data_IF_759139650989
#
_entry.id   IF_759139650989
#
_cell.length_a   1.000
_cell.length_b   1.000
_cell.length_c   1.000
_cell.angle_alpha   90.00
_cell.angle_beta   90.00
_cell.angle_gamma   90.00
#
_symmetry.space_group_name_H-M   'P 1'
#
loop_
_entity.id
_entity.type
_entity.pdbx_description
1 polymer ?
#
# COMPACT_ATOMS: atom_id res chain seq x y z
N UNK A 1 -31.87 -24.04 -21.66
CA UNK A 1 -31.79 -22.53 -20.36
C UNK A 1 -30.87 -21.72 -20.79
N UNK A 2 -31.09 -20.60 -21.11
CA UNK A 2 -29.82 -19.77 -21.89
C UNK A 2 -29.63 -19.03 -20.37
N UNK A 3 -28.58 -19.22 -19.28
CA UNK A 3 -28.03 -18.68 -18.34
C UNK A 3 -27.82 -17.26 -18.56
N UNK A 4 -28.70 -16.78 -18.34
CA UNK A 4 -29.01 -15.34 -18.02
C UNK A 4 -27.84 -14.34 -17.30
N UNK A 5 -27.58 -13.89 -18.78
CA UNK A 5 -26.00 -13.32 -18.03
C UNK A 5 -26.53 -12.14 -16.96
N UNK A 6 -25.92 -12.40 -15.59
CA UNK A 6 -26.51 -11.62 -14.79
C UNK A 6 -24.94 -10.53 -14.50
N UNK A 7 -25.66 -9.02 -14.57
CA UNK A 7 -25.50 -7.66 -15.31
C UNK A 7 -24.44 -7.36 -13.77
N UNK A 8 -23.01 -7.27 -14.08
CA UNK A 8 -22.16 -6.86 -12.95
C UNK A 8 -22.28 -5.68 -12.21
N UNK A 9 -22.12 -5.39 -11.31
CA UNK A 9 -21.31 -4.03 -10.88
C UNK A 9 -20.39 -3.70 -11.45
N UNK A 10 -20.80 -1.99 -11.34
CA UNK A 10 -19.87 -1.18 -11.68
C UNK A 10 -19.34 -0.59 -10.54
N UNK A 11 -18.00 -0.42 -10.79
CA UNK A 11 -17.43 0.62 -9.62
C UNK A 11 -17.01 1.29 -10.19
N UNK A 12 -17.46 2.79 -9.62
CA UNK A 12 -17.13 4.53 -9.99
C UNK A 12 -16.30 5.12 -9.42
N UNK A 13 -15.15 5.14 -9.08
CA UNK A 13 -13.99 5.89 -8.17
C UNK A 13 -14.58 7.42 -8.23
N UNK A 14 -14.40 8.61 -7.09
CA UNK A 14 -14.47 9.33 -6.64
C UNK A 14 -13.16 10.01 -6.18
N UNK A 15 -12.45 9.69 -6.39
CA UNK A 15 -10.94 9.95 -5.37
C UNK A 15 -10.65 10.96 -5.68
N UNK A 16 -10.86 12.00 -6.82
CA UNK A 16 -11.04 13.63 -6.49
C UNK A 16 -12.36 14.27 -6.93
N UNK A 17 -12.35 15.47 -6.58
CA UNK A 17 -13.44 16.10 -6.18
C UNK A 17 -14.35 16.45 -7.73
N UNK A 18 -13.06 16.64 -8.46
CA UNK A 18 -13.01 17.25 -10.08
C UNK A 18 -13.20 16.00 -11.00
N UNK A 19 -13.16 15.19 -10.93
CA UNK A 19 -13.28 13.74 -11.88
C UNK A 19 -13.54 12.21 -11.03
N UNK A 20 -14.84 12.21 -11.82
CA UNK A 20 -14.93 10.27 -11.54
C UNK A 20 -14.80 9.80 -12.85
N UNK A 21 -14.16 8.05 -12.45
CA UNK A 21 -13.89 7.42 -13.44
C UNK A 21 -14.25 5.68 -12.90
N UNK A 22 -14.50 4.86 -14.27
CA UNK A 22 -14.67 3.57 -13.59
C UNK A 22 -13.51 2.81 -12.81
N UNK A 23 -13.58 2.21 -12.30
CA UNK A 23 -12.37 1.36 -11.18
C UNK A 23 -12.04 -0.02 -12.29
N UNK A 24 -13.65 -1.13 -12.06
CA UNK A 24 -14.28 -1.88 -12.83
C UNK A 24 -15.41 -2.17 -13.30
N UNK A 25 -15.51 -3.09 -13.63
CA UNK A 25 -16.86 -3.81 -13.85
C UNK A 25 -17.27 -5.15 -13.87
N UNK A 26 -17.86 -5.71 -12.95
CA UNK A 26 -17.75 -6.79 -12.18
C UNK A 26 -15.59 -7.17 -11.87
N UNK A 27 -15.11 -8.08 -12.15
CA UNK A 27 -14.28 -8.14 -11.81
C UNK A 27 -13.24 -8.00 -12.63
N UNK A 28 -13.87 -7.20 -13.89
CA UNK A 28 -12.52 -6.65 -14.52
C UNK A 28 -12.02 -5.41 -14.26
N UNK A 29 -10.25 -4.91 -14.35
CA UNK A 29 -10.38 -3.56 -13.78
C UNK A 29 -10.43 -2.78 -15.48
N UNK A 30 -10.80 -1.60 -14.86
CA UNK A 30 -10.96 -0.66 -15.88
C UNK A 30 -10.01 0.58 -16.43
N UNK A 31 -8.78 0.38 -15.37
CA UNK A 31 -7.73 1.48 -15.68
C UNK A 31 -7.93 3.28 -15.75
N UNK A 32 -9.10 3.71 -14.41
CA UNK A 32 -9.41 4.79 -14.84
C UNK A 32 -10.51 5.58 -15.99
N UNK A 33 -11.35 4.24 -16.84
CA UNK A 33 -11.94 4.49 -17.86
C UNK A 33 -13.06 5.48 -17.75
N UNK A 34 -13.44 6.86 -18.74
CA UNK A 34 -14.56 7.40 -18.64
C UNK A 34 -15.64 6.88 -18.36
N UNK A 35 -16.33 6.87 -17.25
CA UNK A 35 -17.45 6.69 -16.60
C UNK A 35 -18.50 7.08 -17.64
N UNK A 36 -19.05 8.08 -18.03
CA UNK A 36 -20.02 8.65 -18.55
C UNK A 36 -19.97 7.56 -19.94
N UNK A 37 -18.82 7.47 -20.82
CA UNK A 37 -18.75 6.48 -21.71
C UNK A 37 -19.24 5.01 -21.86
N UNK A 38 -18.19 4.46 -20.75
CA UNK A 38 -18.51 2.98 -20.16
C UNK A 38 -20.64 2.94 -19.58
N UNK A 39 -21.19 3.94 -18.51
CA UNK A 39 -22.37 3.91 -18.51
C UNK A 39 -23.23 3.89 -19.85
N UNK A 40 -22.50 4.69 -20.95
CA UNK A 40 -23.60 4.85 -22.05
C UNK A 40 -23.67 3.57 -22.87
N UNK A 41 -22.61 3.06 -23.11
CA UNK A 41 -22.36 1.36 -23.58
C UNK A 41 -22.90 0.14 -22.67
N UNK A 42 -22.84 0.57 -21.27
CA UNK A 42 -24.17 -0.61 -20.00
C UNK A 42 -25.28 -0.28 -20.96
N UNK A 43 -25.84 1.17 -20.66
CA UNK A 43 -27.18 1.23 -21.11
C UNK A 43 -27.62 1.18 -23.01
N UNK A 44 -26.64 0.98 -23.69
CA UNK A 44 -27.01 0.67 -24.74
C UNK A 44 -27.00 -1.05 -25.28
N UNK A 45 -26.65 -2.16 -24.06
CA UNK A 45 -26.56 -3.44 -24.31
C UNK A 45 -28.32 -3.63 -23.09
N UNK A 46 -29.02 -2.63 -22.64
CA UNK A 46 -30.36 -3.17 -21.97
C UNK A 46 -31.29 -2.04 -22.98
N UNK A 47 -31.58 -1.81 -23.89
CA UNK A 47 -32.58 -1.01 -24.45
C UNK A 47 -34.01 -0.28 -23.81
N UNK A 48 -34.76 -1.41 -23.40
CA UNK A 48 -35.56 -1.41 -22.19
C UNK A 48 -35.15 -0.08 -20.95
N UNK A 49 -33.69 0.07 -20.98
CA UNK A 49 -33.41 0.69 -19.74
C UNK A 49 -33.62 2.23 -20.84
N UNK A 50 -32.41 2.02 -21.49
CA UNK A 50 -32.28 3.17 -22.81
C UNK A 50 -33.26 4.62 -22.45
N UNK A 51 -34.36 3.40 -22.88
CA UNK A 51 -35.66 4.33 -23.24
C UNK A 51 -36.35 5.15 -22.27
N UNK A 52 -36.33 4.19 -20.94
CA UNK A 52 -37.05 4.37 -19.82
C UNK A 52 -36.29 5.42 -18.75
N UNK A 53 -34.90 5.36 -18.74
CA UNK A 53 -34.30 6.31 -18.03
C UNK A 53 -33.49 7.16 -18.67
N UNK A 54 -33.35 8.25 -18.69
CA UNK A 54 -32.45 9.20 -19.33
C UNK A 54 -31.33 9.24 -19.02
N UNK A 55 -30.14 9.04 -19.73
CA UNK A 55 -28.60 9.05 -19.59
C UNK A 55 -28.52 10.34 -18.26
N UNK A 56 -28.83 11.50 -18.55
CA UNK A 56 -28.77 12.99 -17.77
C UNK A 56 -29.66 12.37 -16.30
N UNK A 57 -30.61 11.56 -15.92
CA UNK A 57 -30.91 11.24 -14.87
C UNK A 57 -30.64 10.43 -13.91
N UNK A 58 -29.58 9.18 -14.48
CA UNK A 58 -28.53 7.97 -13.99
C UNK A 58 -27.22 9.11 -13.74
N UNK A 59 -27.06 9.80 -14.01
CA UNK A 59 -25.90 10.67 -13.83
C UNK A 59 -25.91 11.62 -12.56
N UNK A 60 -27.53 12.28 -12.88
CA UNK A 60 -28.06 12.78 -11.17
C UNK A 60 -27.65 11.68 -10.25
N UNK A 61 -28.61 10.42 -10.24
CA UNK A 61 -28.37 9.77 -9.01
C UNK A 61 -27.10 9.35 -8.78
N UNK A 62 -26.37 9.07 -9.67
CA UNK A 62 -24.65 8.53 -8.98
C UNK A 62 -24.17 9.67 -8.43
N UNK A 63 -24.61 10.95 -9.02
CA UNK A 63 -24.06 12.54 -8.05
C UNK A 63 -24.56 12.02 -6.63
N UNK A 64 -26.23 12.11 -6.75
CA UNK A 64 -26.36 12.55 -5.51
C UNK A 64 -26.17 11.07 -4.68
N UNK A 65 -25.88 10.29 -4.84
CA UNK A 65 -25.41 8.90 -4.14
C UNK A 65 -23.86 9.70 -3.71
N UNK A 66 -23.21 10.23 -4.38
CA UNK A 66 -21.97 10.33 -4.25
C UNK A 66 -21.98 11.93 -3.44
N UNK A 67 -22.68 12.80 -3.09
CA UNK A 67 -22.97 14.17 -2.42
C UNK A 67 -23.20 13.73 -1.09
N UNK A 68 -24.68 12.98 -0.93
CA UNK A 68 -25.27 12.77 0.17
C UNK A 68 -25.20 11.65 0.61
N UNK A 69 -24.58 10.90 -0.20
CA UNK A 69 -23.66 9.76 0.92
C UNK A 69 -24.58 8.09 1.09
N UNK A 70 -25.59 8.71 0.44
CA UNK A 70 -26.56 7.39 0.55
C UNK A 70 -26.87 6.57 -0.29
N UNK A 71 -27.55 5.36 0.14
CA UNK A 71 -28.02 3.91 -0.66
C UNK A 71 -29.53 4.59 -1.83
N UNK A 72 -28.97 4.77 -3.16
CA UNK A 72 -30.20 4.64 -4.00
C UNK A 72 -30.74 3.11 -4.57
N UNK A 73 -32.20 3.04 -4.10
CA UNK A 73 -33.01 1.76 -4.64
C UNK A 73 -34.23 2.54 -5.93
N UNK A 74 -34.41 2.48 -7.16
CA UNK A 74 -35.21 2.66 -8.14
C UNK A 74 -35.74 1.54 -8.57
N UNK A 75 -36.70 1.74 -9.01
CA UNK A 75 -37.36 0.50 -9.72
C UNK A 75 -38.53 1.10 -10.70
N UNK A 76 -37.99 0.63 -12.27
CA UNK A 76 -38.14 1.39 -13.55
C UNK A 76 -39.26 0.80 -13.82
N UNK A 77 -40.57 1.40 -14.62
CA UNK A 77 -41.79 0.32 -15.67
C UNK A 77 -40.71 0.63 -16.49
N UNK A 78 -40.31 -0.34 -17.25
CA UNK A 78 -39.83 -0.57 -18.89
C UNK A 78 -40.91 -0.89 -19.88
N UNK A 79 -40.69 -0.72 -21.40
CA UNK A 79 -41.40 -1.87 -22.16
C UNK A 79 -40.90 -3.26 -22.17
N UNK A 80 -40.15 -3.79 -21.67
CA UNK A 80 -39.83 -5.22 -21.15
C UNK A 80 -40.14 -5.58 -19.83
N UNK A 81 -40.79 -4.73 -18.93
CA UNK A 81 -40.72 -5.08 -17.52
C UNK A 81 -40.05 -4.02 -16.40
N UNK A 82 -40.24 -4.46 -15.16
CA UNK A 82 -39.65 -3.32 -14.30
C UNK A 82 -37.99 -3.92 -14.50
N UNK A 83 -37.54 -2.71 -13.92
CA UNK A 83 -35.91 -2.92 -13.70
C UNK A 83 -35.65 -2.19 -12.89
N UNK A 84 -34.83 -2.84 -12.04
CA UNK A 84 -33.94 -2.36 -10.81
C UNK A 84 -32.45 -1.59 -10.69
N UNK A 85 -32.55 -0.46 -10.59
CA UNK A 85 -31.15 0.46 -10.38
C UNK A 85 -30.79 0.58 -8.97
N UNK A 86 -29.70 -0.25 -8.38
CA UNK A 86 -28.84 -0.19 -7.01
C UNK A 86 -27.90 1.03 -7.52
N UNK A 87 -27.69 1.41 -6.50
CA UNK A 87 -26.36 2.65 -6.05
C UNK A 87 -26.05 2.60 -4.36
N UNK A 88 -24.42 1.97 -4.57
CA UNK A 88 -24.02 1.90 -3.04
C UNK A 88 -22.66 2.84 -2.93
N UNK A 89 -22.88 3.63 -1.96
CA UNK A 89 -21.65 4.53 -1.89
C UNK A 89 -20.52 3.41 -1.03
N UNK A 90 -19.19 3.51 -1.31
CA UNK A 90 -17.98 3.17 -0.39
C UNK A 90 -17.45 4.46 -0.02
N UNK A 91 -16.95 3.99 1.59
CA UNK A 91 -16.87 5.08 2.02
C UNK A 91 -15.22 5.11 2.97
N UNK A 92 -14.65 6.48 2.49
CA UNK A 92 -13.61 6.29 3.34
C UNK A 92 -13.50 6.88 4.92
N UNK A 93 -12.44 6.92 5.43
CA UNK A 93 -12.21 6.99 6.58
C UNK A 93 -13.09 8.28 7.58
N UNK A 94 -13.28 9.29 7.21
CA UNK A 94 -14.00 10.40 7.07
C UNK A 94 -15.49 11.00 6.95
N UNK A 95 -16.08 9.56 6.13
CA UNK A 95 -16.98 9.45 5.89
C UNK A 95 -17.36 9.87 4.35
N UNK A 96 -16.13 10.31 3.78
CA UNK A 96 -16.33 10.80 2.13
C UNK A 96 -16.69 9.57 1.01
N UNK A 97 -16.80 9.82 -0.06
CA UNK A 97 -17.15 8.66 -0.54
C UNK A 97 -16.42 8.49 -1.25
N UNK A 98 -15.28 7.55 -1.60
CA UNK A 98 -14.33 6.95 -2.51
C UNK A 98 -14.70 6.32 -4.00
N UNK A 99 -15.82 5.84 -3.44
CA UNK A 99 -16.54 5.09 -4.77
C UNK A 99 -17.85 5.07 -4.83
N UNK A 100 -18.26 5.19 -5.56
CA UNK A 100 -20.26 4.77 -5.97
C UNK A 100 -19.95 3.63 -6.93
N UNK A 101 -20.77 2.14 -6.40
CA UNK A 101 -21.08 1.07 -7.23
C UNK A 101 -22.54 1.45 -7.73
N UNK A 102 -22.61 1.15 -8.95
CA UNK A 102 -24.01 1.14 -9.68
C UNK A 102 -24.31 -0.65 -10.13
N UNK A 103 -25.61 -1.09 -10.24
CA UNK A 103 -25.83 -2.35 -10.51
C UNK A 103 -26.91 -2.06 -11.49
N UNK A 104 -27.22 -2.61 -12.34
CA UNK A 104 -29.24 -2.32 -13.28
C UNK A 104 -29.16 -3.49 -13.97
N UNK A 105 -30.40 -4.21 -13.71
CA UNK A 105 -31.00 -5.74 -14.11
C UNK A 105 -32.15 -5.47 -13.88
N UNK A 106 -32.98 -6.69 -14.51
CA UNK A 106 -34.22 -6.49 -14.53
C UNK A 106 -34.48 -6.94 -13.17
N UNK A 107 -35.69 -6.32 -12.74
CA UNK A 107 -36.29 -6.54 -11.21
C UNK A 107 -36.78 -7.68 -10.62
N UNK A 108 -36.93 -9.05 -11.51
CA UNK A 108 -37.04 -10.34 -11.59
C UNK A 108 -35.71 -10.66 -11.36
N UNK A 109 -34.64 -10.43 -11.51
CA UNK A 109 -33.11 -10.53 -11.71
C UNK A 109 -32.53 -11.03 -10.62
N UNK A 110 -31.91 -11.93 -9.87
CA UNK A 110 -31.01 -11.51 -8.49
C UNK A 110 -29.70 -10.69 -8.78
N UNK A 111 -29.69 -9.78 -7.92
CA UNK A 111 -28.80 -9.36 -7.65
C UNK A 111 -27.46 -9.84 -7.19
N UNK A 112 -26.08 -9.87 -7.93
CA UNK A 112 -25.42 -10.38 -7.67
C UNK A 112 -25.12 -9.68 -6.20
N UNK A 113 -24.26 -10.56 -5.41
CA UNK A 113 -23.24 -10.37 -4.21
C UNK A 113 -22.14 -9.06 -4.03
N UNK A 114 -22.63 -8.18 -4.00
CA UNK A 114 -21.76 -7.10 -3.56
C UNK A 114 -20.59 -7.57 -2.76
N UNK A 115 -19.17 -7.36 -3.32
CA UNK A 115 -18.20 -7.43 -2.93
C UNK A 115 -17.56 -6.23 -1.83
N UNK A 116 -16.72 -7.04 -1.03
CA UNK A 116 -16.36 -5.80 -0.16
C UNK A 116 -15.38 -4.61 -1.13
N UNK A 117 -15.64 -3.55 -0.58
CA UNK A 117 -14.96 -2.54 -0.89
C UNK A 117 -14.68 -1.38 -0.10
N UNK A 118 -13.71 -0.61 0.02
CA UNK A 118 -13.06 0.33 1.39
C UNK A 118 -12.42 1.59 0.64
N UNK A 119 -12.89 2.75 0.94
CA UNK A 119 -12.16 3.92 0.74
C UNK A 119 -10.50 3.91 2.04
N UNK A 120 -9.48 4.58 1.68
CA UNK A 120 -8.56 4.75 2.55
C UNK A 120 -8.03 5.89 1.98
N UNK A 121 -7.23 6.50 2.71
CA UNK A 121 -6.39 8.16 2.93
C UNK A 121 -4.98 7.70 3.28
N UNK A 122 -3.84 8.01 2.29
CA UNK A 122 -2.49 7.66 2.71
C UNK A 122 -2.31 9.32 3.23
N UNK A 123 -1.72 9.59 4.48
CA UNK A 123 -1.30 10.92 4.39
C UNK A 123 0.10 10.82 4.22
N UNK A 124 0.84 12.06 3.50
CA UNK A 124 2.30 12.01 3.62
C UNK A 124 3.02 12.24 4.50
N UNK A 125 2.23 13.75 5.54
CA UNK A 125 2.44 14.26 6.43
C UNK A 125 2.90 13.63 7.59
N UNK A 126 1.89 12.59 8.06
CA UNK A 126 1.92 11.85 9.46
C UNK A 126 2.74 10.24 9.05
N UNK A 127 2.82 9.76 7.92
CA UNK A 127 2.82 8.57 7.25
C UNK A 127 2.11 7.78 7.65
N UNK A 128 0.79 7.62 7.54
CA UNK A 128 -0.12 6.92 7.77
C UNK A 128 -0.93 6.43 7.28
N UNK A 129 -1.93 5.25 6.65
CA UNK A 129 -2.80 5.14 5.61
C UNK A 129 -4.18 4.89 7.25
N UNK A 130 -5.45 6.04 6.96
CA UNK A 130 -6.49 5.44 7.29
C UNK A 130 -7.15 4.98 6.78
N UNK A 131 -8.47 4.47 7.72
CA UNK A 131 -9.28 3.26 7.09
C UNK A 131 -10.63 3.37 8.16
N UNK A 132 -11.77 2.96 7.51
CA UNK A 132 -13.14 3.15 8.21
C UNK A 132 -13.09 1.99 8.39
N UNK A 133 -14.67 1.81 9.87
CA UNK A 133 -14.22 0.32 10.49
C UNK A 133 -14.72 -1.12 9.07
N UNK A 134 -15.55 -0.51 7.95
CA UNK A 134 -15.31 -1.30 6.61
C UNK A 134 -14.54 -1.95 6.18
N UNK A 135 -13.35 -1.90 6.79
CA UNK A 135 -11.76 -2.24 6.28
C UNK A 135 -11.87 -3.81 7.21
N UNK A 136 -12.73 -3.99 7.97
CA UNK A 136 -12.76 -5.57 8.73
C UNK A 136 -13.37 -6.77 7.94
N UNK A 137 -14.12 -5.84 6.78
CA UNK A 137 -14.84 -7.02 5.65
C UNK A 137 -13.89 -7.45 4.74
N UNK A 138 -13.34 -6.77 4.48
CA UNK A 138 -11.92 -7.18 3.51
C UNK A 138 -10.73 -8.17 4.07
N UNK A 139 -10.33 -8.11 5.41
CA UNK A 139 -9.32 -8.93 6.07
C UNK A 139 -10.34 -9.96 6.94
N UNK A 140 -11.37 -10.09 7.23
CA UNK A 140 -12.68 -11.41 7.85
C UNK A 140 -12.41 -10.85 9.31
N UNK A 141 -11.48 -9.81 9.97
CA UNK A 141 -11.48 -9.10 11.20
C UNK A 141 -12.90 -8.92 11.77
N UNK A 142 -12.82 -9.23 13.04
CA UNK A 142 -13.93 -8.35 13.68
C UNK A 142 -13.65 -6.56 14.15
N UNK A 143 -15.10 -6.19 14.34
CA UNK A 143 -14.85 -4.70 14.28
C UNK A 143 -14.20 -4.29 15.35
N UNK A 144 -13.75 -5.10 16.73
CA UNK A 144 -12.82 -4.66 17.57
C UNK A 144 -11.76 -4.55 17.42
N UNK A 145 -11.17 -5.68 16.45
CA UNK A 145 -9.57 -5.45 15.99
C UNK A 145 -9.40 -4.23 14.89
N UNK A 146 -10.51 -3.59 14.42
CA UNK A 146 -10.41 -2.07 14.10
C UNK A 146 -9.18 -1.21 14.12
N UNK A 147 -8.38 -1.40 13.17
CA UNK A 147 -7.16 -0.11 13.53
C UNK A 147 -7.24 0.59 12.58
N UNK A 148 -7.76 1.62 13.34
CA UNK A 148 -7.91 3.30 12.19
C UNK A 148 -7.07 4.10 11.35
N UNK A 149 -6.03 3.80 12.20
CA UNK A 149 -4.43 4.51 11.72
C UNK A 149 -3.45 3.13 11.72
N UNK A 150 -2.83 3.25 10.65
CA UNK A 150 -1.63 1.98 10.75
C UNK A 150 -0.72 2.87 9.73
N UNK A 151 0.67 2.36 10.19
CA UNK A 151 1.37 2.79 9.44
C UNK A 151 1.85 1.77 7.86
N UNK A 152 2.08 2.92 6.92
CA UNK A 152 2.41 1.98 5.40
C UNK A 152 2.93 0.63 5.65
N UNK A 153 3.95 0.40 6.63
CA UNK A 153 4.93 -0.57 6.09
C UNK A 153 3.90 -1.66 7.07
N UNK A 154 2.79 -1.29 7.68
CA UNK A 154 2.12 -2.73 8.52
C UNK A 154 0.96 -2.90 7.37
N UNK A 155 0.30 -2.16 6.18
CA UNK A 155 -0.40 -2.05 5.29
C UNK A 155 0.87 -3.40 4.33
N UNK A 156 2.06 -2.85 3.76
CA UNK A 156 2.71 -3.53 3.34
C UNK A 156 3.53 -4.92 3.44
N UNK A 157 3.07 -5.35 4.57
CA UNK A 157 3.43 -5.95 5.90
C UNK A 157 2.72 -7.18 5.18
N UNK A 158 1.10 -7.06 5.21
CA UNK A 158 -0.11 -7.64 4.75
C UNK A 158 0.10 -8.14 3.92
N UNK A 159 0.81 -7.40 2.19
CA UNK A 159 0.77 -7.70 1.13
C UNK A 159 2.26 -8.63 1.04
N UNK A 160 1.47 -9.86 0.48
CA UNK A 160 2.30 -10.90 0.01
C UNK A 160 3.46 -10.49 -1.38
N UNK A 161 3.09 -10.21 -2.36
CA UNK A 161 3.50 -9.64 -3.84
C UNK A 161 2.92 -8.84 -4.28
N UNK A 162 3.25 -7.99 -5.04
CA UNK A 162 2.87 -6.88 -5.96
C UNK A 162 4.05 -6.67 -7.19
N UNK A 163 3.83 -6.72 -8.44
CA UNK A 163 4.52 -6.05 -9.32
C UNK A 163 5.00 -4.60 -9.28
N UNK A 164 4.02 -4.05 -8.96
CA UNK A 164 4.05 -2.05 -9.16
C UNK A 164 5.17 -1.28 -8.26
N UNK A 165 5.72 -2.11 -7.22
CA UNK A 165 6.55 -1.69 -5.97
C UNK A 165 7.07 -0.11 -6.42
N UNK A 166 7.89 0.35 -7.11
CA UNK A 166 8.52 1.30 -7.80
C UNK A 166 7.46 2.46 -7.94
N UNK A 167 6.53 2.48 -8.24
CA UNK A 167 5.42 3.41 -9.16
C UNK A 167 4.51 3.92 -7.83
N UNK A 168 4.09 2.49 -7.18
CA UNK A 168 3.36 2.46 -5.28
C UNK A 168 4.17 3.74 -4.67
N UNK A 169 5.53 3.45 -4.85
CA UNK A 169 6.38 4.24 -3.79
C UNK A 169 6.21 5.90 -4.27
N UNK A 170 6.98 5.75 -5.66
CA UNK A 170 6.57 7.09 -5.97
C UNK A 170 5.24 7.94 -5.89
N UNK A 171 4.22 7.46 -6.46
CA UNK A 171 2.78 7.95 -6.36
C UNK A 171 2.70 8.54 -4.45
N UNK A 172 2.95 7.48 -3.40
CA UNK A 172 2.78 7.74 -1.92
C UNK A 172 4.03 8.81 -2.04
N UNK A 173 5.05 8.82 -2.00
CA UNK A 173 6.38 9.60 -1.25
C UNK A 173 6.19 10.96 -2.27
N UNK A 174 6.16 10.90 -3.41
CA UNK A 174 6.13 11.91 -4.55
C UNK A 174 4.88 12.58 -5.37
N UNK A 175 3.94 12.91 -4.28
CA UNK A 175 2.47 12.74 -5.25
C UNK A 175 2.42 13.76 -5.86
N UNK A 176 2.20 13.95 -7.28
CA UNK A 176 1.98 14.71 -8.31
C UNK A 176 0.55 14.82 -8.42
N UNK A 177 -0.18 16.53 -9.18
CA UNK A 177 -1.44 16.44 -9.22
C UNK A 177 -2.07 15.60 -10.34
N UNK A 178 -2.86 14.74 -10.09
CA UNK A 178 -3.07 14.00 -11.68
C UNK A 178 -2.58 12.15 -11.47
N UNK A 179 -1.78 12.45 -10.82
CA UNK A 179 -0.92 11.13 -11.00
C UNK A 179 -1.74 9.93 -9.98
N UNK A 180 -2.71 8.46 -11.04
CA UNK A 180 -3.02 7.51 -10.61
C UNK A 180 -2.44 6.66 -10.99
N UNK A 181 -3.05 5.39 -10.44
CA UNK A 181 -2.38 3.97 -9.96
C UNK A 181 -3.89 2.83 -9.62
N UNK A 182 -3.52 2.21 -10.61
CA UNK A 182 -4.43 1.06 -10.36
C UNK A 182 -3.72 0.00 -10.43
N UNK A 183 -3.61 -1.16 -9.70
CA UNK A 183 -2.57 -2.97 -9.44
C UNK A 183 -3.49 -3.94 -8.30
N UNK A 184 -2.98 -4.98 -8.49
CA UNK A 184 -4.06 -6.01 -7.74
C UNK A 184 -2.66 -6.56 -6.84
N UNK A 185 -3.18 -6.74 -5.87
CA UNK A 185 -2.31 -7.60 -5.04
C UNK A 185 -2.44 -8.66 -3.86
N UNK A 186 -1.59 -9.24 -3.95
CA UNK A 186 -2.34 -10.88 -3.05
C UNK A 186 -1.84 -10.51 -1.38
N UNK A 187 -3.01 -10.77 -0.85
CA UNK A 187 -3.07 -10.25 0.88
C UNK A 187 -2.67 -11.82 1.57
N UNK A 188 -1.96 -11.89 2.73
CA UNK A 188 -1.99 -12.58 3.72
C UNK A 188 -2.70 -12.51 4.96
N UNK A 189 -3.42 -11.87 4.97
CA UNK A 189 -4.13 -11.46 6.71
C UNK A 189 -4.83 -11.99 6.98
N UNK A 190 -4.57 -13.47 7.28
CA UNK A 190 -5.10 -14.24 8.08
C UNK A 190 -4.86 -15.60 7.93
N UNK A 191 -5.74 -16.83 8.48
CA UNK A 191 -4.71 -18.09 9.22
C UNK A 191 -5.20 -19.08 7.63
N UNK A 192 -6.31 -18.75 6.84
CA UNK A 192 -7.08 -19.84 5.99
C UNK A 192 -6.86 -19.52 4.25
N UNK A 193 -6.64 -17.90 3.80
CA UNK A 193 -7.01 -18.28 2.87
C UNK A 193 -6.24 -16.41 2.42
N UNK A 194 -5.23 -16.81 1.48
CA UNK A 194 -4.85 -15.09 0.69
C UNK A 194 -6.12 -14.66 -0.21
N UNK A 195 -6.13 -13.30 0.47
CA UNK A 195 -7.04 -12.43 -0.53
C UNK A 195 -6.01 -11.97 -1.73
N UNK A 196 -6.70 -11.42 -2.62
CA UNK A 196 -6.67 -10.33 -3.56
C UNK A 196 -7.41 -9.18 -3.42
N UNK A 197 -6.95 -8.26 -3.60
CA UNK A 197 -7.13 -6.72 -3.49
C UNK A 197 -6.92 -5.82 -4.50
N UNK A 198 -7.96 -5.23 -5.39
CA UNK A 198 -7.51 -4.27 -6.53
C UNK A 198 -7.47 -3.07 -5.63
N UNK A 199 -6.38 -1.96 -5.72
CA UNK A 199 -6.27 -1.08 -5.55
C UNK A 199 -6.28 -0.01 -6.26
N UNK A 200 -7.12 0.92 -6.28
CA UNK A 200 -7.28 2.16 -7.48
C UNK A 200 -6.51 3.68 -6.55
N UNK A 201 -5.84 4.11 -6.55
CA UNK A 201 -4.92 5.20 -6.40
C UNK A 201 -4.54 6.49 -6.93
N UNK A 202 -5.09 7.57 -6.40
CA UNK A 202 -5.11 9.01 -7.19
C UNK A 202 -4.78 9.74 -5.83
N UNK A 203 -3.34 10.75 -6.33
CA UNK A 203 -2.43 11.58 -5.48
C UNK A 203 -3.69 12.62 -5.58
N UNK A 204 -2.96 13.57 -4.10
CA UNK A 204 -4.02 14.23 -3.45
C UNK A 204 -3.26 15.72 -2.89
N UNK A 205 -3.11 16.41 -3.27
CA UNK A 205 -2.25 17.62 -3.32
C UNK A 205 -3.09 18.89 -2.48
N UNK A 206 -4.06 19.03 -1.71
CA UNK A 206 -4.83 19.86 -1.63
C UNK A 206 -5.02 20.05 0.33
N UNK A 207 -5.76 20.93 0.49
CA UNK A 207 -5.62 21.98 2.02
C UNK A 207 -6.35 20.76 3.18
N UNK A 208 -6.49 19.44 2.01
CA UNK A 208 -7.00 18.25 3.49
C UNK A 208 -6.13 17.40 3.44
N UNK A 209 -5.53 17.12 2.36
CA UNK A 209 -4.58 15.37 1.96
C UNK A 209 -3.26 16.21 1.00
N UNK A 210 -2.02 16.15 1.51
CA UNK A 210 -0.92 16.07 0.64
C UNK A 210 -0.64 14.31 1.09
N UNK A 211 -0.84 13.69 0.15
CA UNK A 211 -0.61 12.26 -0.17
C UNK A 211 -1.25 11.63 -1.23
N UNK A 212 -2.37 10.40 -0.73
CA UNK A 212 -3.12 9.83 -2.05
C UNK A 212 -4.56 9.48 -0.93
N UNK A 213 -5.72 9.43 -2.06
CA UNK A 213 -6.86 8.54 -1.77
C UNK A 213 -6.77 7.30 -2.33
N UNK A 214 -7.27 6.38 -1.65
CA UNK A 214 -7.44 4.93 -1.96
C UNK A 214 -8.93 4.65 -2.06
N UNK A 215 -9.75 3.47 -3.12
CA UNK A 215 -10.28 2.58 -3.36
C UNK A 215 -9.83 0.99 -3.04
N UNK A 216 -10.22 -0.06 -2.23
CA UNK A 216 -9.77 -0.94 -2.11
C UNK A 216 -10.69 -1.52 -2.49
N UNK A 217 -10.39 -2.82 -3.19
CA UNK A 217 -11.67 -4.02 -3.58
C UNK A 217 -11.25 -4.96 -3.50
N UNK A 218 -12.32 -5.91 -2.90
CA UNK A 218 -12.01 -7.45 -2.71
C UNK A 218 -11.98 -8.52 -3.97
N UNK A 219 -11.25 -8.62 -4.91
CA UNK A 219 -11.55 -9.67 -5.90
C UNK A 219 -10.96 -10.85 -5.74
N UNK A 220 -10.95 -10.98 -4.32
CA UNK A 220 -10.76 -12.66 -4.04
C UNK A 220 -11.80 -13.68 -4.84
N UNK A 221 -11.17 -14.47 -6.05
CA UNK A 221 -12.15 -15.16 -6.61
C UNK A 221 -11.84 -16.56 -6.20
N UNK A 222 -12.76 -17.95 -6.08
CA UNK A 222 -12.52 -19.10 -5.35
C UNK A 222 -11.57 -20.13 -5.83
N UNK A 223 -11.66 -19.62 -7.02
CA UNK A 223 -10.63 -20.46 -8.60
C UNK A 223 -9.19 -20.26 -8.51
N UNK A 224 -9.20 -19.13 -8.11
CA UNK A 224 -7.37 -18.86 -8.50
C UNK A 224 -6.57 -19.36 -7.47
N UNK A 225 -5.47 -20.10 -8.23
CA UNK A 225 -4.57 -20.92 -7.48
C UNK A 225 -3.65 -19.97 -6.45
N UNK A 226 -3.27 -20.24 -5.65
CA UNK A 226 -2.37 -19.43 -4.62
C UNK A 226 -0.88 -19.02 -4.78
N UNK A 227 -0.52 -18.01 -5.20
CA UNK A 227 0.54 -17.69 -5.64
C UNK A 227 1.27 -17.79 -4.91
N UNK A 228 2.29 -19.04 -5.11
CA UNK A 228 3.78 -19.50 -4.37
C UNK A 228 4.45 -17.96 -4.35
N UNK A 229 5.35 -17.71 -3.46
CA UNK A 229 6.39 -17.25 -3.24
C UNK A 229 7.49 -17.33 -4.15
N UNK A 230 8.18 -16.63 -4.87
CA UNK A 230 9.45 -16.83 -6.00
C UNK A 230 10.33 -17.47 -5.39
N UNK A 231 10.90 -17.72 -6.44
CA UNK A 231 12.29 -18.44 -5.69
C UNK A 231 13.60 -17.46 -5.30
N UNK A 232 13.58 -16.03 -6.01
CA UNK A 232 14.28 -15.19 -5.91
C UNK A 232 13.95 -14.71 -3.98
N UNK A 233 12.37 -14.41 -3.68
CA UNK A 233 11.85 -14.10 -2.65
C UNK A 233 12.26 -14.95 -1.28
N UNK A 234 12.13 -16.31 -1.41
CA UNK A 234 12.65 -17.33 -0.93
C UNK A 234 14.12 -17.52 -0.71
N UNK A 235 14.56 -17.22 -1.24
CA UNK A 235 16.64 -17.29 -1.48
C UNK A 235 16.71 -15.79 -0.95
N UNK A 236 16.22 -15.04 -0.86
CA UNK A 236 16.87 -12.88 -0.12
C UNK A 236 16.25 -13.44 1.26
N UNK A 237 15.11 -13.85 1.59
CA UNK A 237 14.40 -13.99 3.05
C UNK A 237 15.37 -15.09 3.57
N UNK A 238 15.90 -16.41 3.23
CA UNK A 238 16.41 -17.23 3.85
C UNK A 238 17.97 -16.80 3.94
N UNK A 239 18.43 -16.00 2.69
CA UNK A 239 19.77 -16.10 2.95
C UNK A 239 20.15 -14.48 4.52
N UNK A 240 19.43 -13.55 4.23
CA UNK A 240 19.09 -12.66 5.58
C UNK A 240 18.84 -13.28 6.95
N UNK A 241 17.95 -14.22 6.61
CA UNK A 241 17.54 -14.97 8.31
C UNK A 241 18.80 -15.22 8.51
N UNK A 242 19.57 -16.16 8.27
CA UNK A 242 20.58 -16.86 8.42
C UNK A 242 21.87 -16.00 8.39
N UNK A 243 22.14 -14.71 8.36
CA UNK A 243 22.92 -13.67 8.15
C UNK A 243 22.70 -12.80 9.18
N UNK A 244 21.87 -12.96 9.93
CA UNK A 244 21.07 -12.41 11.38
C UNK A 244 20.82 -10.56 10.76
N UNK A 245 20.37 -10.58 9.74
CA UNK A 245 20.24 -9.20 8.97
C UNK A 245 18.97 -9.03 8.23
N UNK A 246 18.49 -7.95 8.29
CA UNK A 246 17.13 -7.56 8.20
C UNK A 246 16.93 -6.43 7.13
N UNK A 247 15.89 -6.26 5.90
CA UNK A 247 16.40 -5.41 4.94
C UNK A 247 15.10 -4.56 4.60
N UNK A 248 14.85 -3.79 4.78
CA UNK A 248 13.83 -2.70 4.69
C UNK A 248 13.48 -1.57 3.68
N UNK A 249 13.45 -0.65 3.29
CA UNK A 249 12.51 0.47 2.46
C UNK A 249 12.87 1.86 3.67
N UNK A 250 13.75 2.50 3.60
CA UNK A 250 13.45 3.59 4.81
C UNK A 250 13.79 4.64 4.32
N UNK A 251 12.62 5.61 4.20
CA UNK A 251 12.36 7.13 3.48
C UNK A 251 13.18 7.79 4.75
N UNK A 252 14.30 8.61 4.12
CA UNK A 252 15.35 8.94 4.73
C UNK A 252 15.01 10.74 5.19
N UNK A 253 14.25 11.13 4.47
CA UNK A 253 14.06 12.89 4.92
C UNK A 253 12.87 13.06 6.03
N UNK A 254 12.14 12.11 6.53
CA UNK A 254 11.50 11.59 7.66
C UNK A 254 11.52 10.63 8.59
N UNK A 255 12.96 9.61 8.04
CA UNK A 255 13.45 8.61 8.90
C UNK A 255 12.13 7.65 9.39
N UNK A 256 11.46 7.36 8.54
CA UNK A 256 10.79 6.25 9.23
C UNK A 256 10.98 4.81 8.08
N UNK A 257 10.07 3.45 8.61
CA UNK A 257 10.24 2.61 7.86
C UNK A 257 8.81 2.54 7.02
N UNK A 258 9.34 2.12 5.16
CA UNK A 258 8.24 2.58 4.65
C UNK A 258 7.66 0.51 4.33
N UNK A 259 8.63 -0.31 4.13
CA UNK A 259 8.18 -1.45 3.33
C UNK A 259 9.53 -2.16 3.96
N UNK A 260 9.40 -3.74 4.88
CA UNK A 260 10.03 -4.51 4.69
C UNK A 260 10.05 -5.39 3.68
N UNK A 261 11.11 -5.56 3.47
CA UNK A 261 11.70 -6.72 1.87
C UNK A 261 12.11 -8.23 2.48
N UNK A 262 12.41 -8.37 3.84
CA UNK A 262 12.23 -9.49 4.15
C UNK A 262 11.66 -9.42 5.72
N UNK A 263 11.64 -10.51 6.92
CA UNK A 263 11.12 -10.45 7.92
C UNK A 263 11.96 -9.08 8.50
N UNK A 264 10.68 -8.90 9.42
CA UNK A 264 10.96 -7.80 10.30
C UNK A 264 12.30 -7.90 11.20
N UNK A 265 12.77 -6.92 11.52
CA UNK A 265 13.61 -7.09 12.42
C UNK A 265 12.97 -7.40 13.90
N UNK A 266 13.50 -8.44 14.50
CA UNK A 266 12.84 -8.61 15.70
C UNK A 266 13.10 -7.84 17.04
N UNK A 267 13.81 -7.47 16.79
CA UNK A 267 13.94 -6.33 18.65
C UNK A 267 13.49 -4.53 17.97
N UNK A 268 12.99 -4.32 16.57
CA UNK A 268 12.52 -3.10 16.37
C UNK A 268 10.98 -3.20 16.51
N UNK A 269 10.50 -2.06 17.53
CA UNK A 269 8.97 -1.75 17.27
C UNK A 269 8.91 -0.96 16.29
N UNK A 270 8.50 -1.67 14.98
CA UNK A 270 8.07 -0.90 13.85
C UNK A 270 5.95 -0.89 13.71
N UNK A 271 5.47 -1.78 14.23
CA UNK A 271 4.04 -1.82 14.20
C UNK A 271 3.52 -0.81 15.20
N UNK A 272 2.05 -1.09 14.69
CA UNK A 272 0.97 0.04 16.07
C UNK A 272 1.69 1.35 16.56
N UNK A 273 2.50 2.13 15.58
CA UNK A 273 2.86 3.37 16.18
C UNK A 273 1.96 4.22 15.37
N UNK A 274 1.71 5.32 16.37
CA UNK A 274 1.19 6.52 16.00
C UNK A 274 1.91 7.43 14.79
N UNK A 275 2.99 7.11 15.68
CA UNK A 275 4.17 8.08 14.40
C UNK A 275 4.73 6.81 13.72
N UNK A 276 4.89 6.78 12.59
CA UNK A 276 5.93 5.76 12.40
C UNK A 276 7.58 6.56 12.67
N UNK A 277 7.75 7.74 12.45
CA UNK A 277 8.75 8.55 12.99
C UNK A 277 9.29 8.08 13.86
N UNK A 278 8.86 7.66 14.88
CA UNK A 278 9.40 7.41 16.55
C UNK A 278 9.89 5.98 16.25
N UNK A 279 9.91 5.12 15.52
CA UNK A 279 10.48 4.00 15.17
C UNK A 279 12.01 3.97 15.93
N UNK A 280 12.79 5.50 15.18
CA UNK A 280 14.48 5.88 15.82
C UNK A 280 14.28 7.27 16.57
N UNK A 281 15.17 6.96 17.58
CA UNK A 281 15.30 8.25 18.45
C UNK A 281 15.12 9.55 18.16
N UNK A 282 15.33 10.91 18.30
CA UNK A 282 14.48 11.70 18.28
C UNK A 282 15.98 12.09 17.50
N UNK A 283 17.32 12.02 18.19
CA UNK A 283 18.46 12.84 17.79
C UNK A 283 19.17 11.48 16.69
N UNK A 284 18.53 10.76 16.52
CA UNK A 284 19.28 9.96 15.47
C UNK A 284 18.70 10.06 14.27
N UNK A 285 17.48 10.61 14.67
CA UNK A 285 16.25 10.91 12.66
C UNK A 285 17.19 12.09 12.33
N UNK A 286 18.02 13.24 13.07
CA UNK A 286 18.41 14.02 12.48
C UNK A 286 19.89 13.64 11.59
N UNK A 287 20.38 12.73 12.52
CA UNK A 287 21.55 12.00 11.88
C UNK A 287 21.25 11.51 10.21
N UNK A 288 20.17 10.85 10.37
CA UNK A 288 19.57 9.65 9.24
C UNK A 288 19.30 10.60 8.22
N UNK A 289 18.66 11.54 8.64
CA UNK A 289 18.34 13.04 7.31
C UNK A 289 19.73 13.34 6.61
N UNK A 290 20.54 13.85 7.69
CA UNK A 290 21.47 14.06 7.10
C UNK A 290 22.44 13.23 5.81
N UNK A 291 21.84 12.25 5.38
CA UNK A 291 22.89 11.67 4.76
C UNK A 291 22.09 11.44 3.26
N UNK A 292 20.42 11.94 3.47
CA UNK A 292 19.73 12.23 2.26
C UNK A 292 21.02 12.54 0.87
N UNK A 293 21.26 13.43 1.47
CA UNK A 293 22.37 14.46 0.41
C UNK A 293 23.56 13.17 -0.24
N UNK A 294 24.08 12.39 0.39
CA UNK A 294 25.18 11.22 0.17
C UNK A 294 24.56 10.04 -0.79
N UNK A 295 23.14 9.91 0.05
CA UNK A 295 22.33 8.73 -1.28
C UNK A 295 21.93 9.30 -2.45
N UNK A 296 21.74 10.60 -2.18
CA UNK A 296 21.29 11.36 -3.43
C UNK A 296 22.49 11.05 -4.47
N UNK A 297 23.46 11.59 -4.24
CA UNK A 297 25.02 11.15 -5.09
C UNK A 297 24.83 9.55 -5.32
N UNK A 298 24.21 9.04 -5.54
CA UNK A 298 24.51 7.61 -5.33
C UNK A 298 25.64 6.64 -4.30
N UNK A 299 26.02 7.27 -3.60
CA UNK A 299 26.71 6.94 -2.17
C UNK A 299 25.97 6.03 -1.54
N UNK A 300 26.91 4.87 -0.89
CA UNK A 300 26.00 4.36 0.04
C UNK A 300 26.68 4.78 1.43
N UNK A 301 26.02 4.43 2.61
CA UNK A 301 26.06 5.26 3.51
C UNK A 301 25.56 4.41 5.14
N UNK A 302 26.17 4.28 6.28
CA UNK A 302 26.32 3.43 7.42
C UNK A 302 25.91 4.81 8.40
N UNK A 303 25.35 4.23 9.43
CA UNK A 303 24.89 4.98 10.57
C UNK A 303 24.27 4.13 11.02
N UNK A 304 24.68 4.20 12.84
CA UNK A 304 23.98 3.60 13.80
C UNK A 304 23.01 4.15 14.47
N UNK A 305 21.69 3.93 14.51
CA UNK A 305 21.01 4.74 15.35
C UNK A 305 20.21 3.79 16.03
N UNK A 306 19.49 4.27 17.61
CA UNK A 306 18.86 4.13 18.40
C UNK A 306 17.24 3.53 18.12
N UNK A 307 16.72 2.58 17.93
CA UNK A 307 15.51 1.86 17.58
C UNK A 307 14.78 1.64 18.83
N UNK A 308 13.33 2.32 18.40
CA UNK A 308 12.20 1.44 19.46
C UNK A 308 12.55 -0.20 19.34
N UNK A 309 12.28 -0.29 20.64
CA UNK A 309 12.27 -2.29 20.97
C UNK A 309 10.75 -2.02 21.77
N UNK A 310 10.57 -3.57 21.78
CA UNK A 310 9.01 -3.62 21.99
C UNK A 310 9.08 -3.49 23.76
N UNK A 311 10.20 -3.03 24.52
CA UNK A 311 10.18 -2.82 25.80
C UNK A 311 10.17 -1.44 26.20
N UNK A 312 9.81 -0.34 24.92
CA UNK A 312 9.67 1.02 25.36
C UNK A 312 10.55 1.58 25.35
N UNK A 313 12.10 0.82 25.38
CA UNK A 313 13.59 1.00 25.07
C UNK A 313 13.73 1.59 24.04
N UNK A 314 15.22 1.82 23.57
CA UNK A 314 15.65 1.88 22.55
C UNK A 314 16.85 0.55 22.20
N UNK A 315 16.80 -0.27 21.15
CA UNK A 315 18.06 -0.63 20.73
C UNK A 315 18.95 -0.37 19.82
N UNK A 316 20.38 -0.29 20.21
CA UNK A 316 21.14 0.40 18.90
C UNK A 316 21.21 -1.01 17.30
N UNK A 317 21.49 0.09 16.52
CA UNK A 317 20.79 -1.02 14.92
C UNK A 317 21.79 -0.33 14.11
N UNK A 318 22.33 -0.68 13.70
CA UNK A 318 23.04 -0.75 12.22
C UNK A 318 22.54 -0.31 11.09
N UNK A 319 22.62 0.60 10.49
CA UNK A 319 22.07 0.55 8.72
C UNK A 319 23.35 1.02 8.01
N UNK A 320 23.15 -0.07 6.81
CA UNK A 320 23.58 -0.03 5.78
C UNK A 320 22.60 0.52 4.44
N UNK A 321 22.84 1.79 4.34
CA UNK A 321 21.98 2.32 3.68
C UNK A 321 22.32 2.33 2.28
N UNK A 322 21.63 2.11 0.86
CA UNK A 322 21.71 2.03 -0.23
C UNK A 322 21.33 2.77 -1.47
N UNK A 323 21.22 3.79 -1.95
CA UNK A 323 20.07 4.28 -2.67
C UNK A 323 19.12 3.28 -3.51
N UNK A 324 17.98 3.95 -3.55
CA UNK A 324 17.08 2.73 -4.08
C UNK A 324 17.19 2.58 -5.66
N UNK A 325 17.80 1.48 -6.77
CA UNK A 325 17.68 1.61 -7.83
C UNK A 325 16.48 1.93 -8.74
N UNK A 326 16.85 2.31 -9.58
CA UNK A 326 15.04 2.57 -10.63
C UNK A 326 14.19 3.60 -9.98
N UNK A 327 14.21 4.19 -8.73
CA UNK A 327 13.50 4.89 -8.02
C UNK A 327 13.72 6.56 -8.36
N UNK A 328 12.97 6.95 -8.84
CA UNK A 328 12.69 8.80 -9.37
C UNK A 328 13.45 10.02 -8.41
N UNK A 329 12.39 9.32 -7.22
CA UNK A 329 12.23 10.28 -6.07
C UNK A 329 13.65 9.31 -4.80
N UNK A 330 14.64 10.50 -4.90
CA UNK A 330 15.86 10.29 -4.37
C UNK A 330 15.46 9.98 -2.51
N UNK A 331 14.32 9.83 -2.19
CA UNK A 331 14.13 9.87 -0.97
C UNK A 331 13.46 8.83 0.12
N UNK A 332 13.68 7.38 -1.02
CA UNK A 332 14.08 6.54 -0.25
C UNK A 332 15.44 5.47 -0.70
N UNK A 333 15.79 4.92 0.74
CA UNK A 333 16.88 3.87 0.77
C UNK A 333 16.28 2.59 0.98
N UNK A 334 17.10 1.16 0.19
CA UNK A 334 16.88 -0.04 0.87
C UNK A 334 18.16 0.42 2.21
N UNK A 335 17.76 -0.27 3.18
CA UNK A 335 18.29 -0.12 4.84
C UNK A 335 18.91 -1.56 4.63
N UNK A 336 19.74 -2.21 5.01
CA UNK A 336 20.61 -3.10 5.84
C UNK A 336 20.51 -3.10 6.83
N UNK A 337 19.85 -4.20 8.25
CA UNK A 337 19.82 -3.67 9.69
C UNK A 337 20.42 -4.93 10.31
N UNK A 338 20.94 -4.28 11.19
CA UNK A 338 21.82 -5.30 11.95
C UNK A 338 21.76 -4.66 13.41
N UNK A 339 21.64 -5.57 14.18
CA UNK A 339 21.83 -5.50 15.87
C UNK A 339 22.97 -5.40 16.40
N UNK A 340 23.34 -4.26 16.74
CA UNK A 340 24.70 -3.98 17.58
C UNK A 340 24.96 -4.48 19.02
N UNK A 341 25.55 -5.50 18.76
CA UNK A 341 26.14 -5.56 20.49
C UNK A 341 26.56 -4.83 21.57
N UNK A 342 26.29 -4.93 22.55
CA UNK A 342 26.10 -4.10 23.90
C UNK A 342 27.45 -3.46 23.83
N UNK A 343 28.60 -4.24 23.78
CA UNK A 343 30.02 -4.29 23.54
C UNK A 343 30.75 -3.25 22.31
N UNK A 344 29.66 -3.34 21.43
CA UNK A 344 30.69 -2.38 20.36
C UNK A 344 30.38 -1.09 20.09
N UNK A 345 31.50 -0.24 19.52
CA UNK A 345 31.33 0.99 19.99
C UNK A 345 30.47 1.50 18.42
N UNK A 346 29.81 3.06 19.01
CA UNK A 346 28.60 3.46 18.19
C UNK A 346 29.73 3.71 17.13
N UNK A 347 29.16 3.29 15.93
CA UNK A 347 29.70 4.31 14.36
C UNK A 347 29.40 5.49 14.12
N UNK A 348 29.82 6.36 14.82
CA UNK A 348 29.96 7.76 14.64
C UNK A 348 29.54 7.90 13.01
N UNK A 349 28.46 8.64 12.92
CA UNK A 349 29.04 9.30 11.11
C UNK A 349 30.01 10.58 10.87
N UNK A 350 31.54 9.90 10.39
CA UNK A 350 32.21 10.30 10.35
C UNK A 350 33.00 11.36 9.40
N UNK A 351 33.66 12.56 9.86
CA UNK A 351 34.45 13.33 9.23
C UNK A 351 35.93 12.63 9.18
N UNK A 352 36.02 11.51 9.84
CA UNK A 352 37.59 11.00 10.15
C UNK A 352 38.28 9.81 9.89
N UNK A 353 37.42 9.35 8.45
CA UNK A 353 37.91 7.78 8.23
C UNK A 353 39.21 7.90 6.98
N UNK A 354 39.24 9.08 7.07
CA UNK A 354 40.36 9.69 5.44
C UNK A 354 41.53 9.83 6.13
N UNK A 355 42.38 9.93 7.36
CA UNK A 355 43.46 10.08 7.59
C UNK A 355 43.98 8.76 7.73
N UNK A 356 44.37 7.86 6.37
CA UNK A 356 44.94 6.30 6.22
C UNK A 356 46.51 7.24 6.82
N UNK A 357 47.54 6.18 7.46
CA UNK A 357 48.97 6.21 7.58
C UNK A 357 49.07 5.47 6.13
N UNK A 358 50.21 6.70 5.79
CA UNK A 358 50.82 5.92 4.41
C UNK A 358 51.31 4.30 4.37
N UNK A 359 50.90 3.94 3.63
CA UNK A 359 51.68 2.50 3.22
C UNK A 359 50.20 1.47 3.01
N UNK A 360 49.18 1.34 3.34
CA UNK A 360 48.48 0.14 3.23
C UNK A 360 47.30 1.23 2.48
N UNK A 361 46.63 -0.29 1.07
CA UNK A 361 45.65 0.27 0.46
C UNK A 361 44.12 0.26 1.17
N UNK A 362 43.33 1.20 1.34
CA UNK A 362 42.15 1.35 2.14
C UNK A 362 41.20 -0.43 1.81
N UNK A 363 41.16 -1.32 2.85
CA UNK A 363 40.35 -2.25 2.92
C UNK A 363 38.93 -1.71 2.82
N UNK A 364 38.07 -1.89 1.80
CA UNK A 364 36.85 -1.03 1.36
C UNK A 364 35.50 -1.88 2.79
N UNK A 365 35.02 -0.81 2.69
CA UNK A 365 34.03 -0.62 3.88
C UNK A 365 32.91 -2.38 3.76
N UNK A 366 33.13 -2.61 2.43
CA UNK A 366 32.44 -3.77 1.93
C UNK A 366 33.07 -5.43 2.46
N UNK A 367 34.54 -5.04 2.63
CA UNK A 367 35.37 -6.07 3.20
C UNK A 367 35.37 -6.37 4.46
N UNK A 368 35.14 -5.15 5.33
CA UNK A 368 34.92 -5.34 7.13
C UNK A 368 33.81 -5.82 6.88
N UNK A 369 32.53 -5.77 6.20
CA UNK A 369 31.49 -6.24 6.69
C UNK A 369 31.44 -7.88 6.14
N UNK A 370 31.79 -8.02 5.11
CA UNK A 370 32.00 -9.28 4.68
C UNK A 370 32.97 -10.00 5.72
N UNK A 371 34.25 -9.10 6.09
CA UNK A 371 34.92 -10.44 7.20
C UNK A 371 34.28 -10.26 8.61
N UNK A 372 33.54 -9.72 8.57
CA UNK A 372 32.53 -9.88 10.21
C UNK A 372 31.95 -10.93 9.92
N UNK A 373 30.86 -10.75 8.81
CA UNK A 373 29.99 -11.91 8.51
C UNK A 373 30.90 -13.06 8.27
N UNK A 374 31.69 -13.85 7.98
CA UNK A 374 32.98 -14.43 7.22
C UNK A 374 33.11 -14.98 8.73
N UNK A 375 33.66 -13.77 9.60
CA UNK A 375 33.90 -14.66 10.93
C UNK A 375 32.89 -14.94 12.36
N UNK A 376 31.73 -14.52 12.32
CA UNK A 376 30.34 -15.17 12.88
C UNK A 376 30.21 -16.44 12.06
N UNK A 377 30.59 -16.54 10.90
CA UNK A 377 29.84 -18.11 10.40
C UNK A 377 30.89 -19.03 11.15
N UNK A 378 31.82 -18.73 11.15
CA UNK A 378 32.91 -19.75 11.82
C UNK A 378 32.55 -19.89 13.47
N UNK A 379 31.77 -19.45 13.79
CA UNK A 379 31.36 -19.50 15.47
C UNK A 379 29.90 -20.27 16.12
N UNK A 380 29.58 -20.88 14.95
CA UNK A 380 27.93 -21.34 14.89
C UNK A 380 28.35 -22.80 15.39
N UNK A 381 28.36 -23.48 15.93
CA UNK A 381 28.36 -24.62 16.29
C UNK A 381 27.19 -25.18 15.85
N UNK A 382 27.89 -26.40 14.58
CA UNK A 382 26.71 -27.61 14.11
C UNK A 382 25.83 -28.01 15.56
N UNK A 383 24.62 -28.09 15.15
CA UNK A 383 23.57 -28.57 16.17
C UNK A 383 22.64 -29.52 14.93
#
# INVERSE_FOLDING_TARGET
>A
MTSGAVNPWITIETLTPEAMSVASVGDAPRGFADWQRVLQRVMARTPALYDSLKTRSLIDAIRAARDEAEDVDLTLATGSGPHALRIRPVFGPGGDVHAVRLWMGSAAATCPELPAAVGAIWDLNTQTIQQPIGATRLTGNSAEQHVPVMSIAELFHRISAFNRHAEVLDLLYSPKAGDKLQFEVTVTDGPERPGRWRISIRARDDARTQGAWLLIEDVTSDNEPSEWPTLERVGLREAHRRAGTHLAIVQTERASISHWLTDPAPWIRWDYLFRPVDVFHPDDRVRLMALSDRLQSGDTAGVTVRALNYGGGYTPTSLLLYPYPGYPSRQLAIAQLVRVADDMPMLESGRNALETPQGQAPIGYDDQLQYRLAHRLKRSPVY
#
